data_IF_087402721232
#
_entry.id   IF_087402721232
#
_cell.length_a   1.000
_cell.length_b   1.000
_cell.length_c   1.000
_cell.angle_alpha   90.00
_cell.angle_beta   90.00
_cell.angle_gamma   90.00
#
_symmetry.space_group_name_H-M   'P 1'
#
loop_
_entity.id
_entity.type
_entity.pdbx_description
1 polymer ?
#
# COMPACT_ATOMS: atom_id res chain seq x y z
N UNK A 1 -18.63 17.58 -19.15
CA UNK A 1 -17.62 16.72 -19.02
C UNK A 1 -17.75 15.63 -17.78
N UNK A 2 -17.93 14.52 -18.40
CA UNK A 2 -17.82 13.58 -16.82
C UNK A 2 -16.37 12.86 -16.51
N UNK A 3 -16.68 12.09 -15.69
CA UNK A 3 -14.98 11.27 -14.89
C UNK A 3 -15.11 10.08 -15.81
N UNK A 4 -13.77 10.20 -16.36
CA UNK A 4 -13.47 8.68 -17.20
C UNK A 4 -12.52 8.66 -17.00
N UNK A 5 -11.60 6.81 -16.41
CA UNK A 5 -10.11 6.80 -16.86
C UNK A 5 -9.66 6.70 -18.22
N UNK A 6 -10.78 5.67 -18.67
CA UNK A 6 -10.12 5.59 -20.42
C UNK A 6 -9.96 7.07 -21.23
N UNK A 7 -10.67 8.16 -21.13
CA UNK A 7 -10.46 9.43 -22.27
C UNK A 7 -9.66 10.26 -20.92
N UNK A 8 -8.95 9.95 -19.73
CA UNK A 8 -8.07 11.08 -19.11
C UNK A 8 -8.31 12.15 -18.32
N UNK A 9 -10.27 11.59 -18.15
CA UNK A 9 -10.77 12.95 -17.40
C UNK A 9 -10.45 12.27 -15.98
N UNK A 10 -9.55 12.46 -15.27
CA UNK A 10 -9.54 12.54 -14.01
C UNK A 10 -8.40 13.28 -13.34
N UNK A 11 -9.05 13.00 -11.79
CA UNK A 11 -7.46 14.23 -11.22
C UNK A 11 -6.09 14.50 -11.61
N UNK A 12 -5.43 15.18 -11.05
CA UNK A 12 -4.36 15.12 -11.39
C UNK A 12 -3.49 13.93 -10.23
N UNK A 13 -4.41 14.33 -8.62
CA UNK A 13 -4.17 13.01 -7.87
C UNK A 13 -4.44 11.80 -8.16
N UNK A 14 -4.98 11.23 -9.20
CA UNK A 14 -5.58 9.71 -9.90
C UNK A 14 -4.26 9.82 -10.68
N UNK A 15 -3.61 10.48 -11.33
CA UNK A 15 -3.10 10.25 -12.23
C UNK A 15 -1.50 9.90 -11.44
N UNK A 16 -1.06 10.60 -10.57
CA UNK A 16 0.18 10.45 -9.89
C UNK A 16 0.21 9.11 -9.02
N UNK A 17 -1.13 8.49 -8.67
CA UNK A 17 -1.34 7.37 -7.84
C UNK A 17 -1.34 5.73 -8.78
N UNK A 18 -1.56 6.42 -10.32
CA UNK A 18 -1.59 5.12 -11.28
C UNK A 18 0.10 4.34 -11.47
N UNK A 19 0.54 6.12 -11.43
CA UNK A 19 1.99 5.83 -11.64
C UNK A 19 2.70 4.75 -10.17
N UNK A 20 2.09 5.08 -9.29
CA UNK A 20 2.49 4.14 -8.19
C UNK A 20 2.76 3.06 -7.99
N UNK A 21 0.79 2.57 -8.54
CA UNK A 21 0.07 1.72 -8.79
C UNK A 21 1.04 0.92 -9.34
N UNK A 22 1.70 1.42 -10.77
CA UNK A 22 2.19 0.35 -11.76
C UNK A 22 3.45 0.06 -11.53
N UNK A 23 3.80 1.23 -10.70
CA UNK A 23 5.58 0.77 -10.31
C UNK A 23 5.62 -0.03 -8.64
N UNK A 24 4.80 -0.56 -8.23
CA UNK A 24 4.54 -1.35 -7.18
C UNK A 24 4.33 -2.93 -7.51
N UNK A 25 3.20 -3.01 -8.67
CA UNK A 25 2.71 -4.07 -9.45
C UNK A 25 4.60 -4.65 -10.28
N UNK A 26 4.65 -4.02 -10.90
CA UNK A 26 6.36 -3.90 -11.25
C UNK A 26 7.12 -4.43 -10.28
N UNK A 27 7.47 -4.15 -9.35
CA UNK A 27 8.45 -4.05 -8.55
C UNK A 27 8.42 -5.43 -7.79
N UNK A 28 6.89 -5.78 -7.47
CA UNK A 28 6.65 -7.03 -7.33
C UNK A 28 6.52 -8.45 -8.81
N UNK A 29 6.48 -7.76 -9.54
CA UNK A 29 6.76 -8.84 -10.50
C UNK A 29 8.43 -9.47 -11.07
N UNK A 30 8.54 -8.02 -10.89
CA UNK A 30 10.23 -7.85 -11.49
C UNK A 30 11.36 -8.60 -10.45
N UNK A 31 11.20 -8.06 -8.80
CA UNK A 31 11.77 -8.39 -8.33
C UNK A 31 11.86 -9.88 -7.83
N UNK A 32 10.53 -10.99 -8.33
CA UNK A 32 10.28 -12.25 -7.79
C UNK A 32 10.65 -13.21 -9.41
N UNK A 33 10.71 -12.14 -10.26
CA UNK A 33 11.74 -13.09 -11.60
C UNK A 33 13.16 -12.63 -11.54
N UNK A 34 13.68 -11.71 -10.96
CA UNK A 34 15.26 -11.56 -10.94
C UNK A 34 15.62 -12.58 -9.83
N UNK A 35 14.90 -12.47 -8.18
CA UNK A 35 14.99 -13.53 -6.95
C UNK A 35 15.32 -14.43 -7.67
N UNK A 36 14.10 -15.19 -8.35
CA UNK A 36 13.92 -16.50 -8.44
C UNK A 36 15.21 -16.96 -9.82
N UNK A 37 15.99 -16.54 -10.20
CA UNK A 37 16.76 -16.78 -11.79
C UNK A 37 18.15 -16.72 -10.60
N UNK A 38 18.12 -15.31 -9.77
CA UNK A 38 19.62 -15.77 -8.88
C UNK A 38 20.07 -16.66 -8.13
N UNK A 39 19.21 -17.02 -6.88
CA UNK A 39 18.20 -18.21 -6.60
C UNK A 39 18.96 -19.65 -7.27
N UNK A 40 18.04 -19.61 -8.14
CA UNK A 40 18.72 -20.92 -8.73
C UNK A 40 19.73 -21.17 -9.57
N UNK A 41 20.58 -19.89 -10.21
CA UNK A 41 22.06 -19.98 -10.40
C UNK A 41 22.69 -20.05 -9.34
N UNK A 42 22.90 -19.54 -8.08
CA UNK A 42 23.42 -19.80 -6.88
C UNK A 42 23.26 -21.13 -6.48
N UNK A 43 21.80 -21.93 -6.10
CA UNK A 43 21.38 -23.32 -6.14
C UNK A 43 22.83 -24.44 -7.15
N UNK A 44 22.68 -24.58 -8.18
CA UNK A 44 23.27 -25.00 -9.41
C UNK A 44 24.91 -24.46 -9.08
N UNK A 45 25.27 -23.06 -8.97
CA UNK A 45 26.70 -23.40 -8.39
C UNK A 45 26.81 -23.99 -7.49
N UNK A 46 26.37 -24.25 -6.14
CA UNK A 46 26.51 -24.65 -4.93
C UNK A 46 26.41 -26.36 -5.20
N UNK A 47 25.60 -26.34 -5.69
CA UNK A 47 25.43 -28.05 -6.01
C UNK A 47 26.41 -28.68 -7.42
N UNK A 48 26.81 -27.62 -8.24
CA UNK A 48 28.06 -27.87 -9.05
C UNK A 48 30.03 -28.64 -7.65
N UNK A 49 30.05 -27.33 -7.41
CA UNK A 49 30.67 -27.21 -6.51
C UNK A 49 30.43 -28.72 -5.57
N UNK A 50 29.82 -28.48 -5.09
CA UNK A 50 29.79 -29.98 -3.96
C UNK A 50 29.73 -31.23 -5.17
N UNK A 51 29.26 -31.32 -5.69
CA UNK A 51 29.78 -32.32 -6.82
C UNK A 51 31.26 -32.91 -6.94
N UNK A 52 31.85 -31.65 -7.46
CA UNK A 52 33.07 -31.86 -8.55
C UNK A 52 34.27 -32.48 -6.88
N UNK A 53 33.57 -31.70 -5.82
CA UNK A 53 34.69 -32.30 -4.52
C UNK A 53 34.26 -33.08 -3.85
N UNK A 54 32.77 -34.00 -4.33
CA UNK A 54 32.63 -35.08 -3.23
C UNK A 54 33.26 -36.37 -3.23
N UNK A 55 33.22 -36.71 -1.43
CA UNK A 55 33.65 -37.58 -1.18
C UNK A 55 32.92 -38.44 -0.34
N UNK A 56 32.21 -39.63 -0.69
CA UNK A 56 31.61 -40.56 0.16
C UNK A 56 32.15 -40.57 1.52
N UNK A 57 33.43 -40.88 1.68
CA UNK A 57 33.77 -41.13 3.39
C UNK A 57 34.05 -40.04 4.20
N UNK A 58 34.11 -38.52 3.32
CA UNK A 58 34.31 -37.28 4.27
C UNK A 58 32.91 -36.63 4.03
N UNK A 59 31.66 -37.13 2.87
CA UNK A 59 30.81 -35.65 3.26
C UNK A 59 29.22 -36.38 3.15
N UNK A 60 28.67 -36.06 3.86
CA UNK A 60 27.22 -36.14 3.92
C UNK A 60 26.25 -36.14 2.51
N UNK A 61 26.68 -35.28 1.57
CA UNK A 61 25.82 -34.89 0.48
C UNK A 61 25.09 -33.79 0.29
N UNK A 62 25.05 -33.21 1.35
CA UNK A 62 23.86 -31.83 1.60
C UNK A 62 24.64 -30.38 1.95
N UNK A 63 25.95 -30.42 2.18
CA UNK A 63 27.22 -29.61 2.24
C UNK A 63 26.62 -28.39 1.30
N UNK A 64 26.03 -28.78 -0.01
CA UNK A 64 25.91 -28.02 -1.12
C UNK A 64 24.49 -26.95 -0.29
N UNK A 65 24.02 -27.07 0.78
CA UNK A 65 22.57 -26.50 1.03
C UNK A 65 23.62 -25.22 2.13
N UNK A 66 24.78 -25.37 2.77
CA UNK A 66 25.91 -24.92 3.20
C UNK A 66 26.37 -23.90 2.75
N UNK A 67 26.99 -24.27 1.64
CA UNK A 67 27.56 -23.76 0.23
C UNK A 67 26.56 -22.54 -0.33
N UNK A 68 25.16 -22.82 -0.07
CA UNK A 68 24.07 -21.94 -0.48
C UNK A 68 23.78 -20.96 0.25
N UNK A 69 23.24 -21.19 1.54
CA UNK A 69 23.73 -20.08 2.62
C UNK A 69 24.87 -19.25 2.71
N UNK A 70 25.57 -19.56 2.52
CA UNK A 70 27.03 -18.71 2.16
C UNK A 70 26.69 -18.16 1.21
N UNK A 71 26.39 -18.13 0.21
CA UNK A 71 26.64 -17.35 -1.25
C UNK A 71 25.05 -16.81 -0.73
N UNK A 72 24.21 -16.63 -0.22
CA UNK A 72 22.76 -15.54 -0.27
C UNK A 72 22.81 -15.04 1.03
N UNK A 73 24.15 -14.81 2.16
CA UNK A 73 23.88 -14.42 3.13
C UNK A 73 22.94 -14.79 4.47
N UNK A 74 22.28 -16.01 4.14
CA UNK A 74 21.57 -16.50 5.23
C UNK A 74 19.90 -15.98 4.47
N UNK A 75 19.73 -15.02 3.64
CA UNK A 75 18.51 -14.03 2.94
C UNK A 75 17.95 -15.60 1.66
N UNK A 76 17.18 -16.45 3.08
CA UNK A 76 16.12 -17.46 1.67
C UNK A 76 15.43 -17.36 1.08
N UNK A 77 15.13 -17.88 -0.28
CA UNK A 77 14.19 -17.38 -1.26
C UNK A 77 13.17 -16.92 -0.72
N UNK A 78 12.57 -17.54 0.54
CA UNK A 78 11.07 -17.52 0.95
C UNK A 78 11.80 -16.28 1.88
N UNK A 79 12.29 -16.01 2.78
CA UNK A 79 12.59 -14.51 3.22
C UNK A 79 12.60 -13.55 2.42
N UNK A 80 13.25 -13.50 1.47
CA UNK A 80 13.45 -12.61 -0.11
C UNK A 80 12.37 -11.98 -0.41
N UNK A 81 11.18 -13.03 -0.54
CA UNK A 81 10.29 -13.04 -1.14
C UNK A 81 8.77 -12.62 -0.07
N UNK A 82 8.78 -12.40 0.78
CA UNK A 82 8.18 -11.91 2.28
C UNK A 82 8.20 -10.67 2.52
N UNK A 83 10.15 -10.45 2.52
CA UNK A 83 10.15 -8.69 2.35
C UNK A 83 9.80 -7.96 1.12
N UNK A 84 9.62 -8.54 0.10
CA UNK A 84 9.49 -8.04 -1.17
C UNK A 84 8.05 -7.96 -1.50
N UNK A 85 7.19 -8.95 -1.15
CA UNK A 85 5.81 -8.68 -0.58
C UNK A 85 5.89 -7.25 0.47
N UNK A 86 5.97 -7.42 1.74
CA UNK A 86 5.81 -6.83 2.58
C UNK A 86 6.08 -5.14 2.18
N UNK A 87 7.45 -5.08 1.61
CA UNK A 87 7.36 -3.36 0.52
C UNK A 87 6.34 -3.22 0.23
N UNK A 88 5.96 -3.75 -1.00
CA UNK A 88 4.83 -3.61 -1.55
C UNK A 88 3.36 -3.09 -0.85
N UNK A 89 3.23 -3.98 -0.25
CA UNK A 89 2.00 -3.47 0.65
C UNK A 89 2.01 -2.53 1.84
N UNK A 90 3.65 -1.91 2.49
CA UNK A 90 3.97 -0.98 2.54
C UNK A 90 4.05 0.42 1.90
N UNK A 91 4.19 -0.07 0.41
CA UNK A 91 4.34 1.32 -0.02
C UNK A 91 3.06 1.88 -1.11
N UNK A 92 1.69 0.81 -0.99
CA UNK A 92 0.64 0.40 -1.89
C UNK A 92 -0.64 1.97 -0.77
N UNK A 93 -0.46 1.00 0.53
CA UNK A 93 -0.58 1.95 1.38
C UNK A 93 -0.46 2.77 1.56
N UNK A 94 0.38 3.68 1.76
CA UNK A 94 1.25 5.09 1.82
C UNK A 94 0.76 5.19 0.17
N UNK A 95 0.76 5.21 -1.11
CA UNK A 95 0.52 5.77 -1.60
C UNK A 95 -1.07 6.19 -2.18
N UNK A 96 -1.63 4.64 -1.14
CA UNK A 96 -3.15 5.58 -1.29
C UNK A 96 -3.70 6.08 -0.31
N UNK A 97 -2.72 6.57 1.02
CA UNK A 97 -3.14 8.04 1.70
C UNK A 97 -2.90 8.91 1.27
N UNK A 98 -1.74 9.30 0.49
CA UNK A 98 -0.88 10.08 -0.18
C UNK A 98 -2.05 10.74 -1.46
N UNK A 99 -2.71 9.66 -2.15
CA UNK A 99 -3.85 10.28 -3.18
C UNK A 99 -5.28 10.61 -2.43
N UNK A 100 -5.71 9.93 -1.26
CA UNK A 100 -6.35 10.59 -0.80
C UNK A 100 -6.43 12.06 -0.28
N UNK A 101 -5.04 12.63 0.17
CA UNK A 101 -4.66 14.11 0.52
C UNK A 101 -4.88 14.70 -0.22
N UNK A 102 -4.13 14.14 -1.34
CA UNK A 102 -3.77 15.34 -2.96
C UNK A 102 -5.41 15.23 -3.46
N UNK A 103 -5.72 14.44 -3.66
CA UNK A 103 -7.47 14.38 -4.28
C UNK A 103 -8.13 15.60 -3.33
N UNK A 104 -8.42 15.57 -2.40
CA UNK A 104 -9.13 16.55 -1.39
C UNK A 104 -8.15 18.00 -1.59
N UNK A 105 -7.03 17.84 -1.87
CA UNK A 105 -6.39 19.05 -2.04
C UNK A 105 -7.21 19.77 -3.31
N UNK A 106 -7.00 18.72 -4.23
CA UNK A 106 -7.46 19.51 -5.64
C UNK A 106 -8.37 19.52 -5.76
N UNK A 107 -9.47 19.33 -5.05
CA UNK A 107 -10.89 19.05 -5.02
C UNK A 107 -11.60 20.48 -4.45
N UNK A 108 -10.90 20.84 -3.42
CA UNK A 108 -10.91 22.78 -2.41
C UNK A 108 -10.32 23.52 -2.97
N UNK A 109 -9.23 23.00 -3.77
CA UNK A 109 -8.25 24.26 -4.52
C UNK A 109 -7.61 24.96 -2.82
N UNK A 110 -7.16 25.78 -3.54
CA UNK A 110 -5.68 26.70 -2.47
C UNK A 110 -6.34 28.12 -1.71
N UNK A 111 -7.60 28.26 -2.27
CA UNK A 111 -7.76 29.85 -1.80
C UNK A 111 -9.55 29.91 -2.25
N UNK A 112 -9.96 30.85 -1.24
CA UNK A 112 -11.39 31.23 -1.27
C UNK A 112 -11.19 33.17 -1.31
N UNK A 113 -11.98 33.67 -1.98
CA UNK A 113 -12.49 35.09 -1.73
C UNK A 113 -13.36 35.03 -0.61
N UNK A 114 -13.79 35.77 0.08
CA UNK A 114 -14.74 35.97 0.90
C UNK A 114 -14.78 37.21 1.92
N UNK A 115 -15.49 38.12 1.67
CA UNK A 115 -16.09 39.28 1.93
C UNK A 115 -14.35 40.54 1.48
N UNK A 116 -14.45 39.90 0.56
CA UNK A 116 -13.35 40.92 -0.29
C UNK A 116 -11.38 40.19 0.34
N UNK A 117 -11.72 39.90 1.16
CA UNK A 117 -10.54 39.06 1.35
C UNK A 117 -10.12 38.12 1.23
N UNK A 118 -9.18 37.28 0.23
CA UNK A 118 -8.71 35.95 0.21
C UNK A 118 -8.28 35.43 1.40
N UNK A 119 -8.64 34.40 1.27
CA UNK A 119 -8.64 33.27 2.65
C UNK A 119 -7.65 31.96 1.55
N UNK A 120 -6.74 31.54 2.41
CA UNK A 120 -6.14 29.92 2.28
C UNK A 120 -7.15 28.90 3.02
N UNK A 121 -7.11 27.63 2.20
CA UNK A 121 -7.71 26.52 2.52
C UNK A 121 -6.97 25.58 2.66
N UNK A 122 -6.89 24.89 3.78
CA UNK A 122 -5.87 24.18 4.74
C UNK A 122 -6.39 22.73 4.85
N UNK A 123 -6.30 21.35 4.52
CA UNK A 123 -6.76 20.25 5.45
C UNK A 123 -6.35 20.48 6.35
N UNK A 124 -6.84 19.85 7.38
CA UNK A 124 -6.80 19.97 9.12
C UNK A 124 -5.49 18.67 9.44
N UNK A 125 -4.30 19.43 9.51
CA UNK A 125 -3.51 18.54 10.40
C UNK A 125 -3.47 18.47 11.71
N UNK A 126 -2.82 17.11 12.30
CA UNK A 126 -2.98 17.58 14.16
C UNK A 126 -1.63 18.39 14.50
N UNK A 127 -1.70 19.21 15.70
CA UNK A 127 -0.22 19.90 15.94
C UNK A 127 1.08 19.37 15.58
N UNK A 128 1.79 19.49 15.25
CA UNK A 128 3.62 18.93 14.93
C UNK A 128 3.37 18.07 13.21
N UNK A 129 2.51 18.00 12.55
CA UNK A 129 2.43 17.19 11.36
C UNK A 129 1.68 18.01 10.48
N UNK A 130 2.56 17.90 9.39
CA UNK A 130 2.22 18.31 8.09
C UNK A 130 1.17 17.98 7.18
N UNK A 131 0.95 16.08 7.58
CA UNK A 131 0.09 15.51 6.42
C UNK A 131 -1.40 15.40 7.79
N UNK A 132 -2.61 15.42 7.10
CA UNK A 132 -3.92 15.36 7.85
C UNK A 132 -3.76 13.71 8.67
N UNK A 133 -4.96 13.84 9.44
CA UNK A 133 -4.89 12.18 9.91
C UNK A 133 -5.81 11.27 9.15
N UNK A 134 -5.82 9.96 9.08
CA UNK A 134 -6.33 9.30 8.27
C UNK A 134 -8.04 9.48 8.86
N UNK A 135 -8.93 10.26 9.66
CA UNK A 135 -9.80 10.53 10.04
C UNK A 135 -10.16 11.61 9.73
N UNK A 136 -9.44 12.51 8.92
CA UNK A 136 -9.56 13.88 8.14
C UNK A 136 -9.95 13.47 6.82
N UNK A 137 -8.99 12.48 6.34
CA UNK A 137 -8.91 12.20 4.86
C UNK A 137 -10.51 11.16 4.63
N UNK A 138 -10.97 10.39 5.73
CA UNK A 138 -11.90 9.54 5.76
C UNK A 138 -13.35 10.66 5.29
N UNK A 139 -13.28 11.42 6.53
CA UNK A 139 -14.40 12.22 6.93
C UNK A 139 -14.78 12.98 5.42
N UNK A 140 -13.31 13.38 4.98
CA UNK A 140 -13.20 14.56 4.10
C UNK A 140 -13.78 13.82 2.90
N UNK A 141 -13.71 12.74 2.32
CA UNK A 141 -13.36 12.05 1.47
C UNK A 141 -15.54 11.27 1.17
N UNK A 142 -15.80 11.19 2.88
CA UNK A 142 -17.60 11.08 2.43
C UNK A 142 -17.89 12.44 2.54
N UNK A 143 -17.51 13.70 3.20
CA UNK A 143 -18.56 14.81 2.57
C UNK A 143 -18.58 15.10 0.98
N UNK A 144 -17.38 14.53 0.84
CA UNK A 144 -17.39 14.72 -1.24
C UNK A 144 -18.41 13.42 -1.80
N UNK A 145 -18.78 12.43 -1.28
CA UNK A 145 -19.58 11.34 -1.62
C UNK A 145 -18.87 9.69 -1.41
N UNK A 146 -17.98 9.94 -1.31
CA UNK A 146 -17.16 8.86 -1.47
C UNK A 146 -16.94 7.89 -0.04
N UNK A 147 -16.44 6.30 0.34
CA UNK A 147 -16.53 5.48 0.97
C UNK A 147 -15.23 5.05 0.82
N UNK A 148 -14.17 5.45 1.97
CA UNK A 148 -12.65 5.07 1.82
C UNK A 148 -12.28 4.40 2.35
N UNK A 149 -12.85 3.89 3.68
CA UNK A 149 -13.14 3.30 4.59
C UNK A 149 -13.18 1.45 4.64
N UNK A 150 -13.62 1.12 3.41
CA UNK A 150 -13.68 -0.71 3.13
C UNK A 150 -12.67 -1.20 3.90
N UNK A 151 -13.53 -2.58 4.38
CA UNK A 151 -12.88 -3.23 5.19
C UNK A 151 -11.66 -3.93 4.89
N UNK A 152 -11.44 -4.01 3.70
CA UNK A 152 -10.13 -4.27 2.90
C UNK A 152 -9.00 -3.32 2.93
N UNK A 153 -9.38 -2.25 2.92
CA UNK A 153 -8.89 -1.04 3.25
C UNK A 153 -8.08 -0.82 4.77
N UNK A 154 -9.37 -1.16 5.62
CA UNK A 154 -8.60 -1.06 6.99
C UNK A 154 -7.91 -2.05 7.51
N UNK A 155 -8.27 -3.23 6.78
CA UNK A 155 -7.71 -4.27 6.77
C UNK A 155 -6.31 -4.11 6.45
N UNK A 156 -6.01 -3.47 4.97
CA UNK A 156 -4.38 -3.42 4.40
C UNK A 156 -3.77 -2.71 5.55
N UNK A 157 -4.18 -1.26 6.05
CA UNK A 157 -3.83 -0.11 7.35
C UNK A 157 -3.05 -0.96 8.17
N UNK A 158 -3.96 -2.03 8.57
CA UNK A 158 -3.89 -2.42 10.26
C UNK A 158 -2.66 -3.47 9.62
N UNK A 159 -2.71 -4.07 8.49
CA UNK A 159 -1.60 -4.95 7.88
C UNK A 159 -0.27 -3.91 7.43
N UNK A 160 -0.33 -2.82 7.01
CA UNK A 160 1.04 -1.72 7.22
C UNK A 160 1.61 -1.58 8.39
N UNK A 161 0.66 -1.11 9.46
CA UNK A 161 1.36 -1.02 10.89
C UNK A 161 1.68 -2.12 11.74
N UNK A 162 1.56 -3.47 11.15
CA UNK A 162 1.65 -4.50 11.59
C UNK A 162 3.65 -4.65 11.13
N UNK A 163 3.13 -4.67 9.38
CA UNK A 163 4.49 -5.00 9.02
C UNK A 163 5.41 -3.60 9.37
N UNK A 164 5.35 -2.42 9.62
CA UNK A 164 6.05 -1.58 10.15
C UNK A 164 6.08 -1.22 11.63
N UNK A 165 5.76 -1.79 12.02
CA UNK A 165 6.08 -1.29 14.07
C UNK A 165 6.50 -2.63 14.31
N UNK A 166 5.70 -3.64 14.02
CA UNK A 166 6.26 -5.58 14.71
C UNK A 166 7.03 -6.18 13.72
N UNK A 167 7.73 -5.42 12.53
CA UNK A 167 8.10 -6.41 11.58
C UNK A 167 7.30 -7.66 10.90
N UNK A 168 5.85 -7.22 10.81
CA UNK A 168 5.02 -8.49 10.70
C UNK A 168 4.60 -9.79 11.78
N UNK A 169 5.37 -9.38 12.80
CA UNK A 169 5.47 -10.84 13.84
C UNK A 169 4.04 -10.31 14.38
N UNK A 170 3.38 -11.62 14.19
CA UNK A 170 2.09 -11.94 15.07
C UNK A 170 2.35 -12.13 16.69
N UNK A 171 1.90 -11.14 17.10
CA UNK A 171 1.77 -11.39 18.58
C UNK A 171 0.66 -11.73 19.55
N UNK A 172 -0.13 -12.16 18.84
CA UNK A 172 -1.81 -13.33 19.86
C UNK A 172 -2.30 -13.81 18.71
N UNK A 173 -3.24 -14.52 18.92
CA UNK A 173 -4.10 -15.09 18.36
C UNK A 173 -5.35 -14.40 17.55
N UNK A 174 -5.62 -13.65 18.16
CA UNK A 174 -6.30 -12.35 17.62
C UNK A 174 -5.44 -11.75 16.32
N UNK A 175 -4.40 -11.14 16.37
CA UNK A 175 -3.20 -11.08 15.06
C UNK A 175 -3.30 -12.17 14.44
N UNK A 176 -3.20 -13.39 14.44
CA UNK A 176 -3.35 -15.00 13.63
C UNK A 176 -4.68 -15.14 12.89
N UNK A 177 -6.09 -15.05 13.91
CA UNK A 177 -7.23 -15.17 13.09
C UNK A 177 -7.27 -14.00 12.57
N UNK A 178 -6.93 -12.73 12.70
CA UNK A 178 -7.20 -11.69 11.63
C UNK A 178 -6.26 -11.34 10.84
N UNK A 179 -5.23 -11.77 10.47
CA UNK A 179 -4.04 -11.84 9.53
C UNK A 179 -3.76 -13.34 8.50
N UNK A 180 -4.38 -14.06 9.21
CA UNK A 180 -4.06 -15.50 8.31
C UNK A 180 -5.06 -15.28 7.36
N UNK A 181 -4.08 -16.16 6.05
CA UNK A 181 -4.46 -16.04 4.54
C UNK A 181 -4.38 -17.50 4.29
N UNK A 182 -5.28 -17.96 3.83
CA UNK A 182 -5.55 -19.71 3.77
C UNK A 182 -4.47 -19.64 2.49
N UNK A 183 -4.95 -18.80 1.43
CA UNK A 183 -4.58 -18.88 0.13
C UNK A 183 -3.27 -18.23 0.11
N UNK A 184 -2.54 -18.03 1.02
CA UNK A 184 -1.23 -17.44 1.26
C UNK A 184 -0.54 -18.45 1.94
N UNK A 185 -0.85 -19.32 2.62
CA UNK A 185 -0.05 -20.51 3.41
C UNK A 185 -0.44 -21.66 2.68
N UNK A 186 -1.45 -22.04 1.33
CA UNK A 186 -1.43 -23.75 0.49
C UNK A 186 -0.14 -23.90 0.55
N UNK A 187 0.63 -23.49 -0.18
CA UNK A 187 1.81 -24.28 -0.44
C UNK A 187 3.02 -23.94 0.31
N UNK A 188 3.11 -23.20 1.89
CA UNK A 188 4.16 -22.95 2.93
C UNK A 188 4.22 -24.19 3.88
N UNK A 189 5.68 -24.67 4.23
CA UNK A 189 5.93 -25.09 5.33
C UNK A 189 5.30 -24.90 6.70
N UNK A 190 5.14 -25.84 7.50
CA UNK A 190 4.43 -25.48 8.43
C UNK A 190 4.63 -24.72 9.36
N UNK A 191 6.37 -24.20 9.43
CA UNK A 191 7.18 -23.57 10.29
C UNK A 191 6.73 -22.14 9.62
N UNK A 192 6.05 -21.81 8.30
CA UNK A 192 5.95 -20.91 7.36
C UNK A 192 4.31 -19.77 8.04
N UNK A 193 3.45 -20.55 8.20
CA UNK A 193 2.23 -20.88 8.16
C UNK A 193 1.76 -19.76 9.34
N UNK A 194 0.66 -19.18 9.92
CA UNK A 194 0.54 -17.80 10.71
C UNK A 194 0.77 -18.52 11.40
N UNK A 195 1.28 -18.43 12.72
CA UNK A 195 1.53 -18.74 14.21
C UNK A 195 2.10 -17.65 15.24
N UNK A 196 1.98 -17.82 16.75
CA UNK A 196 1.97 -16.68 17.26
C UNK A 196 3.68 -16.52 17.25
N UNK A 197 4.14 -15.25 17.17
CA UNK A 197 5.70 -15.09 17.41
C UNK A 197 6.22 -15.43 15.62
N UNK A 198 5.59 -15.74 14.64
CA UNK A 198 5.35 -15.98 13.61
C UNK A 198 5.47 -14.55 12.71
N UNK A 199 5.92 -14.19 11.50
CA UNK A 199 5.30 -13.54 10.45
C UNK A 199 4.04 -13.59 9.97
N UNK A 200 3.27 -12.67 9.45
CA UNK A 200 1.85 -12.47 8.74
C UNK A 200 2.65 -13.35 7.30
N UNK A 201 1.55 -14.41 6.99
CA UNK A 201 1.99 -14.80 5.31
C UNK A 201 1.46 -13.66 4.83
N UNK A 202 1.97 -13.49 3.65
CA UNK A 202 1.36 -12.32 2.52
C UNK A 202 1.15 -13.26 1.36
N UNK A 203 2.13 -13.38 0.45
CA UNK A 203 1.89 -14.05 -0.73
C UNK A 203 1.31 -13.01 -1.81
N UNK A 204 2.00 -13.77 -3.14
CA UNK A 204 1.71 -12.69 -4.39
C UNK A 204 0.52 -12.48 -4.31
N UNK A 205 -0.56 -13.40 -4.64
CA UNK A 205 -2.24 -13.43 -4.73
C UNK A 205 -2.59 -12.09 -3.26
N UNK A 206 -2.54 -12.55 -2.28
CA UNK A 206 -3.24 -11.63 -1.33
C UNK A 206 -2.60 -9.75 -1.73
N UNK A 207 -1.16 -9.91 -1.84
CA UNK A 207 -0.57 -8.48 -2.23
C UNK A 207 -1.30 -7.84 -3.01
N UNK A 208 -1.49 -8.94 -4.66
CA UNK A 208 -2.34 -8.43 -5.59
C UNK A 208 -3.99 -8.36 -5.55
N UNK A 209 -4.46 -9.10 -4.81
CA UNK A 209 -6.13 -8.51 -4.06
C UNK A 209 -5.63 -7.21 -3.21
N UNK A 210 -5.29 -6.70 -2.72
CA UNK A 210 -5.38 -5.77 -1.80
C UNK A 210 -4.94 -4.75 -2.72
N UNK A 211 -3.91 -4.66 -3.64
CA UNK A 211 -3.83 -3.60 -4.79
C UNK A 211 -5.06 -2.65 -6.01
N UNK A 212 -5.61 -3.97 -5.80
CA UNK A 212 -6.85 -4.81 -6.95
C UNK A 212 -7.91 -3.33 -6.12
N UNK A 213 -7.78 -3.90 -4.62
CA UNK A 213 -8.90 -3.44 -3.74
C UNK A 213 -8.66 -1.83 -3.14
N UNK A 214 -7.53 -1.19 -3.40
CA UNK A 214 -7.20 -0.05 -2.96
C UNK A 214 -7.52 0.72 -4.47
N UNK A 215 -7.36 0.22 -5.26
CA UNK A 215 -7.64 0.72 -6.74
C UNK A 215 -8.70 1.03 -6.87
N UNK A 216 -10.20 -0.33 -6.62
CA UNK A 216 -11.29 0.08 -6.96
C UNK A 216 -11.93 1.31 -5.94
N UNK A 217 -11.22 1.07 -4.61
CA UNK A 217 -11.46 2.59 -3.75
C UNK A 217 -11.26 3.80 -4.01
N UNK A 218 -9.69 4.21 -4.84
CA UNK A 218 -8.98 5.23 -5.69
C UNK A 218 -10.27 5.02 -6.88
N UNK A 219 -10.50 4.77 -7.82
CA UNK A 219 -11.37 4.59 -8.50
C UNK A 219 -12.66 5.39 -8.13
N UNK A 220 -13.23 4.70 -7.48
CA UNK A 220 -15.04 5.59 -6.85
C UNK A 220 -14.63 6.79 -5.95
N UNK A 221 -13.55 6.90 -5.38
CA UNK A 221 -13.42 8.23 -4.78
C UNK A 221 -12.70 9.25 -5.69
N UNK A 222 -12.14 9.45 -6.94
CA UNK A 222 -11.72 10.20 -7.80
C UNK A 222 -12.97 11.05 -8.18
N UNK A 223 -13.63 10.18 -8.76
CA UNK A 223 -15.03 10.67 -9.55
C UNK A 223 -15.93 11.54 -8.62
N UNK A 224 -15.77 11.81 -7.23
CA UNK A 224 -16.45 12.82 -7.10
C UNK A 224 -15.23 14.28 -6.67
N UNK A 225 -14.71 13.65 -6.35
CA UNK A 225 -13.62 14.37 -6.06
C UNK A 225 -13.00 15.46 -6.96
N UNK A 226 -13.08 14.87 -8.78
CA UNK A 226 -12.89 15.51 -9.97
C UNK A 226 -14.25 16.29 -10.15
N UNK A 227 -14.88 15.56 -9.81
CA UNK A 227 -16.20 16.34 -10.01
C UNK A 227 -16.20 17.93 -9.47
N UNK A 228 -15.72 17.82 -8.33
CA UNK A 228 -15.90 19.15 -7.45
C UNK A 228 -15.06 20.31 -7.83
N UNK A 229 -14.15 19.53 -8.30
CA UNK A 229 -12.99 20.94 -8.92
C UNK A 229 -13.21 21.09 -10.45
N UNK A 230 -13.70 20.26 -11.25
CA UNK A 230 -13.43 20.45 -12.66
C UNK A 230 -15.17 20.33 -13.36
N UNK A 231 -15.94 20.13 -12.76
CA UNK A 231 -17.40 19.82 -13.67
C UNK A 231 -17.93 21.19 -13.01
N UNK A 232 -18.88 21.80 -13.74
CA UNK A 232 -19.91 22.99 -13.20
C UNK A 232 -21.01 22.10 -12.27
N UNK A 233 -20.95 20.99 -12.65
CA UNK A 233 -22.16 20.50 -12.01
C UNK A 233 -22.04 20.19 -10.51
N UNK A 234 -20.53 19.70 -10.78
CA UNK A 234 -19.57 19.70 -8.96
C UNK A 234 -19.50 21.15 -8.17
N UNK A 235 -19.41 21.88 -8.87
CA UNK A 235 -18.47 22.95 -8.50
C UNK A 235 -19.67 24.31 -8.15
N UNK A 236 -21.07 23.77 -8.19
CA UNK A 236 -22.07 24.66 -7.64
C UNK A 236 -22.38 23.84 -5.76
N UNK A 237 -21.92 22.57 -5.98
CA UNK A 237 -21.98 22.55 -4.48
C UNK A 237 -21.07 22.71 -3.97
N UNK A 238 -19.37 23.58 -4.36
CA UNK A 238 -17.97 23.58 -3.65
C UNK A 238 -18.77 24.66 -2.42
N UNK A 239 -19.71 25.67 -1.98
CA UNK A 239 -19.52 25.96 -1.18
C UNK A 239 -20.66 25.09 0.35
N UNK A 240 -21.07 24.54 -0.20
CA UNK A 240 -22.00 23.34 0.84
C UNK A 240 -20.88 22.33 1.41
N UNK A 241 -19.99 21.49 0.13
CA UNK A 241 -19.11 21.06 0.65
C UNK A 241 -17.75 21.66 2.10
N UNK A 242 -17.60 22.90 1.30
CA UNK A 242 -16.31 23.75 2.40
C UNK A 242 -16.90 24.25 3.72
N UNK A 243 -18.48 24.58 3.66
CA UNK A 243 -18.86 24.39 5.01
C UNK A 243 -19.07 22.72 6.07
N UNK A 244 -19.21 22.27 5.15
CA UNK A 244 -19.26 20.39 5.54
C UNK A 244 -18.19 20.38 6.31
N UNK A 245 -16.82 20.55 5.51
CA UNK A 245 -15.84 20.25 6.40
C UNK A 245 -15.29 21.42 7.62
N UNK A 246 -15.65 22.32 6.98
CA UNK A 246 -15.19 23.10 8.28
C UNK A 246 -15.76 22.70 9.35
N UNK A 247 -17.37 22.89 9.11
CA UNK A 247 -17.65 22.18 10.51
C UNK A 247 -16.96 21.05 11.11
N UNK A 248 -16.95 19.69 10.43
CA UNK A 248 -16.06 18.55 10.60
C UNK A 248 -15.09 18.79 10.99
N UNK A 249 -14.25 20.22 11.02
CA UNK A 249 -13.28 20.31 11.25
C UNK A 249 -11.78 19.51 10.17
N UNK A 250 -12.66 18.86 9.29
CA UNK A 250 -11.73 18.91 8.46
C UNK A 250 -10.67 19.71 7.70
N UNK A 251 -10.84 21.15 7.58
CA UNK A 251 -10.18 22.32 6.60
C UNK A 251 -9.99 22.99 8.13
N UNK A 252 -9.04 24.15 7.83
CA UNK A 252 -8.91 25.79 8.23
C UNK A 252 -9.01 26.80 7.19
N UNK A 253 -9.40 27.73 7.55
CA UNK A 253 -9.31 28.71 6.74
C UNK A 253 -8.74 29.83 7.50
N UNK A 254 -7.33 29.94 6.58
CA UNK A 254 -6.36 30.99 7.51
C UNK A 254 -6.81 32.60 6.30
N UNK A 255 -6.62 33.68 7.22
CA UNK A 255 -6.74 35.07 6.39
C UNK A 255 -5.25 34.70 5.87
N UNK A 256 -4.71 35.14 4.01
CA UNK A 256 -3.48 35.28 3.45
C UNK A 256 -2.78 36.68 4.14
#
# INVERSE_FOLDING_TARGET
MTWNEDSGTVSRAFEDWKWSDRENRAFLRLSARWSGRAYQEAWDEAEKVMNERFDPYLHYGDEHVDLFDDTVDGLWPHAYDWITEASVMKNAVTAFEVYLEKALQEALGSSLTYAGKVHQIKLAAPPRYESPSWRTLVTGHQVLGSKVDTDEVMWARDLRHLLTHQNGALPSDTAVARFRDPDAERDQDELSRAHIGGKVPLGVPRVLKTLDSLAAVVRTADAPAWALGWSPGGRSRWQAVLKALHQQKCITIEPV
#
